data_IF_229053541142
#
_entry.id   IF_229053541142
#
_cell.length_a   1.000
_cell.length_b   1.000
_cell.length_c   1.000
_cell.angle_alpha   90.00
_cell.angle_beta   90.00
_cell.angle_gamma   90.00
#
_symmetry.space_group_name_H-M   'P 1'
#
loop_
_entity.id
_entity.type
_entity.pdbx_description
1 polymer ?
#
# COMPACT_ATOMS: atom_id res chain seq x y z
N UNK A 1 -35.31 11.06 23.01
CA UNK A 1 -35.31 11.00 21.95
C UNK A 1 -33.83 11.49 21.61
N UNK A 2 -32.56 9.99 20.64
CA UNK A 2 -31.59 10.01 20.67
C UNK A 2 -31.40 9.71 19.67
N UNK A 3 -30.36 10.77 18.57
CA UNK A 3 -30.40 10.76 17.31
C UNK A 3 -29.49 9.37 16.53
N UNK A 4 -29.80 9.14 15.47
CA UNK A 4 -29.28 8.23 14.45
C UNK A 4 -28.08 8.59 14.07
N UNK A 5 -27.05 7.75 14.78
CA UNK A 5 -25.79 7.86 14.04
C UNK A 5 -25.80 7.12 12.74
N UNK A 6 -25.73 7.75 11.65
CA UNK A 6 -25.48 7.44 10.40
C UNK A 6 -24.25 6.96 10.38
N UNK A 7 -23.99 5.60 10.40
CA UNK A 7 -22.44 4.85 10.10
C UNK A 7 -23.04 4.90 8.39
N UNK A 8 -21.95 5.65 7.72
CA UNK A 8 -21.84 5.86 6.50
C UNK A 8 -21.26 4.63 5.82
N UNK A 9 -21.88 3.69 5.18
CA UNK A 9 -21.85 2.57 4.86
C UNK A 9 -20.14 2.66 3.72
N UNK A 10 -19.49 2.16 3.72
CA UNK A 10 -18.42 2.07 3.08
C UNK A 10 -18.49 0.52 2.05
N UNK A 11 -19.59 1.04 1.30
CA UNK A 11 -20.10 -0.06 0.04
C UNK A 11 -18.65 -0.22 -0.62
N UNK A 12 -18.48 -1.43 -1.66
CA UNK A 12 -17.46 -1.77 -2.48
C UNK A 12 -16.96 -1.06 -3.50
N UNK A 13 -16.63 0.17 -3.80
CA UNK A 13 -16.64 0.74 -4.98
C UNK A 13 -16.07 -0.25 -5.92
N UNK A 14 -17.07 -0.23 -6.75
CA UNK A 14 -16.62 -0.91 -8.27
C UNK A 14 -15.73 -0.22 -9.02
N UNK A 15 -14.85 -1.42 -9.58
CA UNK A 15 -13.37 -1.32 -10.39
C UNK A 15 -13.51 -0.03 -11.46
N UNK A 16 -14.41 0.12 -12.08
CA UNK A 16 -14.53 0.53 -13.17
C UNK A 16 -14.27 2.62 -12.82
N UNK A 17 -14.19 2.69 -11.52
CA UNK A 17 -15.00 4.06 -11.36
C UNK A 17 -13.18 5.07 -10.78
N UNK A 18 -12.26 4.30 -10.87
CA UNK A 18 -10.86 5.46 -10.74
C UNK A 18 -10.79 6.48 -11.58
N UNK A 19 -10.55 7.15 -11.18
CA UNK A 19 -10.30 8.57 -11.90
C UNK A 19 -8.79 8.57 -11.92
N UNK A 20 -8.52 9.20 -13.22
CA UNK A 20 -7.10 9.48 -13.37
C UNK A 20 -6.46 10.45 -12.24
N UNK A 21 -6.99 11.02 -11.41
CA UNK A 21 -6.37 11.64 -10.06
C UNK A 21 -6.78 10.63 -9.08
N UNK A 22 -7.89 10.00 -8.81
CA UNK A 22 -7.74 9.05 -7.56
C UNK A 22 -6.41 7.86 -7.94
N UNK A 23 -6.80 7.73 -9.09
CA UNK A 23 -5.29 6.70 -9.80
C UNK A 23 -3.67 7.36 -9.30
N UNK A 24 -3.43 8.41 -9.48
CA UNK A 24 -2.40 9.46 -8.53
C UNK A 24 -2.54 9.39 -7.09
N UNK A 25 -3.48 9.42 -6.64
CA UNK A 25 -3.27 9.57 -5.44
C UNK A 25 -2.99 8.06 -4.25
N UNK A 26 -4.20 7.15 -4.98
CA UNK A 26 -3.66 5.96 -4.93
C UNK A 26 -1.99 5.66 -5.05
N UNK A 27 -1.39 5.61 -6.11
CA UNK A 27 -0.37 5.37 -6.35
C UNK A 27 0.72 6.32 -5.40
N UNK A 28 0.48 7.40 -5.09
CA UNK A 28 1.06 8.16 -4.15
C UNK A 28 1.08 7.35 -2.67
N UNK A 29 -0.04 6.79 -1.89
CA UNK A 29 -0.11 5.77 -0.93
C UNK A 29 0.49 4.89 -1.05
N UNK A 30 0.44 4.34 -2.25
CA UNK A 30 1.70 2.80 -2.29
C UNK A 30 2.64 2.72 -2.06
N UNK A 31 3.05 4.27 -2.76
CA UNK A 31 4.49 4.52 -2.92
C UNK A 31 5.02 5.10 -1.17
N UNK A 32 4.00 5.50 -0.58
CA UNK A 32 4.25 6.07 1.07
C UNK A 32 4.89 4.47 1.74
N UNK A 33 3.65 3.64 1.24
CA UNK A 33 3.57 2.33 2.19
C UNK A 33 5.19 1.20 2.29
N UNK A 34 5.46 1.68 0.49
CA UNK A 34 6.77 1.03 0.35
C UNK A 34 7.77 1.91 0.88
N UNK A 35 7.74 2.59 1.06
CA UNK A 35 8.98 3.63 1.29
C UNK A 35 8.89 3.79 2.84
N UNK A 36 7.93 3.88 3.94
CA UNK A 36 7.17 3.39 4.88
C UNK A 36 8.50 1.76 5.17
N UNK A 37 7.77 0.86 4.54
CA UNK A 37 8.23 -0.54 4.71
C UNK A 37 10.21 -0.69 4.26
N UNK A 38 10.21 -0.09 3.80
CA UNK A 38 11.69 -0.04 3.35
C UNK A 38 12.60 0.96 4.20
N UNK A 39 11.66 1.75 5.16
CA UNK A 39 12.83 2.31 6.46
C UNK A 39 12.68 1.85 7.47
N UNK A 40 11.94 1.03 7.27
CA UNK A 40 11.63 0.06 8.69
C UNK A 40 12.61 -1.21 8.44
N UNK A 41 13.06 -1.64 7.29
CA UNK A 41 14.21 -2.22 7.07
C UNK A 41 15.79 -1.54 7.64
N UNK A 42 15.58 -0.67 7.71
CA UNK A 42 16.93 0.61 7.51
C UNK A 42 16.90 0.73 9.08
N UNK A 43 15.76 1.48 9.59
CA UNK A 43 16.19 1.90 10.40
C UNK A 43 16.57 1.03 12.06
N UNK A 44 16.10 -0.35 11.55
CA UNK A 44 16.13 -1.61 12.61
C UNK A 44 17.85 -2.09 12.42
N UNK A 45 18.87 -1.63 12.19
CA UNK A 45 19.89 -2.64 12.11
C UNK A 45 20.37 -3.21 13.30
N UNK A 46 19.28 -3.18 14.11
CA UNK A 46 19.85 -4.05 15.79
C UNK A 46 19.37 -5.08 15.66
N UNK A 47 19.68 -6.02 14.89
CA UNK A 47 20.17 -7.42 14.76
C UNK A 47 18.51 -7.77 14.19
N UNK A 48 17.21 -6.98 14.17
CA UNK A 48 16.19 -7.12 13.87
C UNK A 48 15.63 -7.96 12.34
N UNK A 49 16.92 -8.14 11.14
CA UNK A 49 16.96 -9.37 10.92
C UNK A 49 17.95 -10.46 11.12
N UNK A 50 18.46 -10.37 11.55
CA UNK A 50 19.21 -11.73 12.31
C UNK A 50 17.71 -12.45 13.44
N UNK A 51 17.18 -11.77 14.48
CA UNK A 51 15.93 -12.42 15.11
C UNK A 51 14.68 -12.78 13.96
N UNK A 52 14.28 -12.24 13.11
CA UNK A 52 13.52 -12.31 12.16
C UNK A 52 13.14 -13.97 11.45
N UNK A 53 14.56 -14.60 11.35
CA UNK A 53 14.70 -15.63 10.48
C UNK A 53 14.52 -15.58 9.03
N UNK A 54 14.94 -16.22 8.33
CA UNK A 54 15.30 -16.27 6.73
C UNK A 54 13.88 -16.02 6.01
N UNK A 55 13.24 -17.07 6.53
CA UNK A 55 11.27 -17.34 5.80
C UNK A 55 10.47 -15.87 5.93
N UNK A 56 10.85 -15.09 7.25
CA UNK A 56 10.27 -13.77 7.09
C UNK A 56 10.47 -13.05 6.48
N UNK A 57 12.50 -12.77 5.97
CA UNK A 57 12.99 -11.99 5.85
C UNK A 57 12.16 -11.85 4.37
N UNK A 58 12.06 -13.12 3.70
CA UNK A 58 11.53 -13.49 2.21
C UNK A 58 10.27 -13.18 1.66
N UNK A 59 9.63 -13.52 2.64
CA UNK A 59 7.92 -12.99 3.16
C UNK A 59 8.04 -11.29 2.82
N UNK A 60 8.94 -10.76 3.76
CA UNK A 60 9.03 -9.14 3.50
C UNK A 60 9.58 -8.57 2.73
N UNK A 61 10.55 -9.69 1.31
CA UNK A 61 10.88 -8.63 0.20
C UNK A 61 10.02 -9.24 -1.02
N UNK A 62 8.82 -10.74 -0.51
CA UNK A 62 8.07 -10.59 -1.15
C UNK A 62 6.69 -9.26 -1.41
N UNK A 63 6.40 -9.05 -0.08
CA UNK A 63 5.58 -7.95 0.17
C UNK A 63 5.84 -6.58 -0.83
N UNK A 64 7.06 -6.23 -0.29
CA UNK A 64 7.72 -5.02 -0.91
C UNK A 64 7.86 -5.17 -2.46
N UNK A 65 8.15 -6.74 -3.14
CA UNK A 65 8.31 -6.50 -3.99
C UNK A 65 6.36 -6.42 -5.11
N UNK A 66 5.24 -7.01 -4.52
CA UNK A 66 4.29 -7.25 -5.14
C UNK A 66 3.97 -5.39 -4.91
N UNK A 67 3.87 -4.98 -3.70
CA UNK A 67 3.36 -3.31 -3.49
C UNK A 67 4.28 -2.39 -5.04
N UNK A 68 5.43 -2.95 -4.93
CA UNK A 68 6.17 -1.95 -6.54
C UNK A 68 5.40 -2.37 -7.65
N UNK A 69 5.57 -3.81 -7.78
CA UNK A 69 4.18 -4.18 -9.09
C UNK A 69 3.31 -3.13 -9.10
N UNK A 70 2.40 -3.11 -7.89
CA UNK A 70 0.98 -2.73 -7.65
C UNK A 70 0.90 -1.24 -8.23
N UNK A 71 2.63 -0.28 -7.30
CA UNK A 71 3.14 0.91 -7.75
C UNK A 71 2.90 1.28 -9.38
N UNK A 72 3.52 0.23 -10.23
CA UNK A 72 3.85 0.28 -11.33
C UNK A 72 2.67 0.06 -12.67
N UNK A 73 1.68 -0.79 -11.85
CA UNK A 73 0.72 -1.01 -12.37
C UNK A 73 -0.66 0.54 -12.33
N UNK A 74 -0.44 1.03 -11.62
CA UNK A 74 -1.07 2.28 -10.98
C UNK A 74 -0.43 3.61 -11.62
N UNK A 75 1.03 3.57 -11.58
CA UNK A 75 1.34 4.39 -12.89
C UNK A 75 1.30 4.32 -14.04
N UNK A 76 1.05 3.25 -14.14
CA UNK A 76 0.94 3.06 -15.80
C UNK A 76 -0.95 3.64 -16.15
N UNK A 77 -1.71 2.77 -15.45
CA UNK A 77 -3.00 3.84 -15.70
C UNK A 77 -3.33 5.19 -15.61
N UNK A 78 -2.59 5.41 -14.37
CA UNK A 78 -2.23 7.16 -14.23
C UNK A 78 -1.92 7.55 -15.39
N UNK A 79 -0.86 7.17 -16.26
CA UNK A 79 -0.26 7.89 -16.97
C UNK A 79 -0.83 7.58 -18.51
N UNK A 80 -1.87 6.93 -18.91
CA UNK A 80 -2.69 6.50 -19.95
C UNK A 80 -3.97 7.17 -20.02
N UNK A 81 -4.08 8.14 -18.86
CA UNK A 81 -5.24 8.96 -18.75
C UNK A 81 -4.92 10.26 -19.35
#
# INVERSE_FOLDING_TARGET
MAERIMARASGPTSPDGITPSDAWDLLENRLEQLNALLLSFYGNMNGWFEEVGPDRRDRLLWIASDLAQDAAALFQRAAKS
#
